data_IF_760455687606
#
_entry.id   IF_760455687606
#
_cell.length_a   1.000
_cell.length_b   1.000
_cell.length_c   1.000
_cell.angle_alpha   90.00
_cell.angle_beta   90.00
_cell.angle_gamma   90.00
#
_symmetry.space_group_name_H-M   'P 1'
#
loop_
_entity.id
_entity.type
_entity.pdbx_description
1 polymer ?
#
# COMPACT_ATOMS: atom_id res chain seq x y z
N UNK A 1 -55.59 3.94 -3.44
CA UNK A 1 -54.36 3.96 -1.77
C UNK A 1 -54.06 5.42 -1.98
N UNK A 2 -54.34 5.87 -0.61
CA UNK A 2 -54.14 7.22 -0.49
C UNK A 2 -52.60 7.88 -0.38
N UNK A 3 -52.29 8.93 -0.83
CA UNK A 3 -50.82 9.30 -1.32
C UNK A 3 -50.21 9.15 0.26
N UNK A 4 -50.74 9.47 0.68
CA UNK A 4 -49.70 9.55 2.51
C UNK A 4 -49.58 8.12 2.93
N UNK A 5 -50.61 7.21 2.84
CA UNK A 5 -50.12 5.77 3.09
C UNK A 5 -48.84 5.46 2.06
N UNK A 6 -49.00 5.89 0.96
CA UNK A 6 -48.18 4.93 -0.18
C UNK A 6 -46.96 5.43 0.55
N UNK A 7 -46.66 6.75 0.94
CA UNK A 7 -45.43 7.44 1.61
C UNK A 7 -45.04 7.18 2.45
N UNK A 8 -45.88 6.71 3.05
CA UNK A 8 -45.58 5.67 4.51
C UNK A 8 -45.17 4.16 4.12
N UNK A 9 -45.24 3.27 3.58
CA UNK A 9 -45.21 2.47 2.83
C UNK A 9 -43.68 2.11 2.21
N UNK A 10 -43.56 3.09 1.39
CA UNK A 10 -42.03 3.48 0.49
C UNK A 10 -41.03 3.66 1.86
N UNK A 11 -41.19 3.83 2.63
CA UNK A 11 -40.00 4.30 3.59
C UNK A 11 -40.01 2.99 4.25
N UNK A 12 -40.79 2.05 4.51
CA UNK A 12 -40.11 0.60 4.78
C UNK A 12 -39.69 -0.02 4.48
N UNK A 13 -39.62 0.35 2.43
CA UNK A 13 -39.09 -0.43 2.49
C UNK A 13 -37.56 -0.18 1.56
N UNK A 14 -37.89 1.43 1.71
CA UNK A 14 -36.20 2.03 1.67
C UNK A 14 -35.48 1.52 2.84
N UNK A 15 -36.01 1.38 4.03
CA UNK A 15 -34.64 0.60 5.19
C UNK A 15 -34.88 -0.78 5.00
N UNK A 16 -35.46 -1.49 3.48
CA UNK A 16 -34.92 -2.84 3.77
C UNK A 16 -36.24 -3.78 4.45
N UNK A 17 -37.07 -3.29 5.18
CA UNK A 17 -38.48 -4.32 5.29
C UNK A 17 -39.47 -3.70 4.56
N UNK A 18 -40.44 -5.27 4.80
CA UNK A 18 -41.59 -5.00 4.00
C UNK A 18 -42.70 -4.63 4.46
N UNK A 19 -43.14 -3.38 3.49
CA UNK A 19 -43.91 -2.35 3.33
C UNK A 19 -45.32 -3.40 3.47
N UNK A 20 -46.77 -2.69 3.91
CA UNK A 20 -47.99 -3.05 4.29
C UNK A 20 -48.24 -3.82 2.99
N UNK A 21 -48.27 -2.72 1.68
CA UNK A 21 -48.67 -2.40 0.31
C UNK A 21 -47.36 -3.27 -0.54
N UNK A 22 -46.46 -2.93 0.14
CA UNK A 22 -45.04 -3.42 -0.96
C UNK A 22 -44.06 -4.05 -0.74
N UNK A 23 -43.53 -5.41 -1.30
CA UNK A 23 -42.67 -6.04 -0.67
C UNK A 23 -41.76 -6.65 -1.26
N UNK A 24 -40.66 -7.03 -0.42
CA UNK A 24 -39.05 -7.32 -1.61
C UNK A 24 -38.66 -8.62 -1.40
N UNK A 25 -38.59 -8.84 -2.39
CA UNK A 25 -37.94 -10.93 -2.83
C UNK A 25 -36.46 -10.85 -2.81
N UNK A 26 -36.15 -11.83 -1.87
CA UNK A 26 -34.67 -12.14 -0.95
C UNK A 26 -33.71 -12.93 -2.08
N UNK A 27 -34.23 -13.51 -2.90
CA UNK A 27 -33.70 -14.78 -3.91
C UNK A 27 -31.95 -13.99 -4.12
N UNK A 28 -31.24 -13.28 -3.69
CA UNK A 28 -29.35 -12.79 -3.90
C UNK A 28 -28.99 -12.30 -2.91
N UNK A 29 -28.04 -13.42 -2.62
CA UNK A 29 -26.89 -12.97 -1.33
C UNK A 29 -25.67 -13.57 -1.87
N UNK A 30 -24.75 -12.57 -1.78
CA UNK A 30 -23.35 -12.42 -2.14
C UNK A 30 -22.33 -12.86 -0.54
N UNK A 31 -21.18 -12.94 -0.73
CA UNK A 31 -20.39 -13.25 0.36
C UNK A 31 -19.20 -11.91 -0.55
N UNK A 32 -18.90 -10.51 0.35
CA UNK A 32 -17.84 -10.02 -0.04
C UNK A 32 -16.36 -9.42 0.87
N UNK A 33 -14.99 -10.11 1.07
CA UNK A 33 -14.56 -10.35 1.61
C UNK A 33 -12.85 -9.26 1.38
N UNK A 34 -13.13 -8.00 0.91
CA UNK A 34 -12.79 -6.73 1.42
C UNK A 34 -12.72 -5.96 2.25
N UNK A 35 -12.36 -6.01 3.30
CA UNK A 35 -12.80 -5.00 4.51
C UNK A 35 -13.07 -3.15 4.11
N UNK A 36 -11.71 -3.20 3.64
CA UNK A 36 -11.78 -1.25 3.10
C UNK A 36 -12.96 -1.42 1.86
N UNK A 37 -13.06 -2.13 1.32
CA UNK A 37 -14.59 -1.55 0.32
C UNK A 37 -16.18 -2.35 0.70
N UNK A 38 -15.87 -2.87 1.62
CA UNK A 38 -17.06 -2.83 2.98
C UNK A 38 -17.32 -2.01 3.81
N UNK A 39 -16.10 -1.28 4.10
CA UNK A 39 -15.71 -0.07 4.88
C UNK A 39 -16.43 1.12 4.06
N UNK A 40 -16.00 1.40 2.65
CA UNK A 40 -16.31 2.38 2.14
C UNK A 40 -18.43 2.51 1.54
N UNK A 41 -18.87 1.10 1.14
CA UNK A 41 -20.02 0.57 0.81
C UNK A 41 -20.84 1.07 2.11
N UNK A 42 -20.05 0.64 3.57
CA UNK A 42 -20.66 1.06 5.13
C UNK A 42 -21.14 2.24 5.10
N UNK A 43 -19.72 3.27 4.75
CA UNK A 43 -20.30 4.53 4.88
C UNK A 43 -21.13 5.39 4.24
N UNK A 44 -21.08 4.87 2.85
CA UNK A 44 -21.86 5.59 1.71
C UNK A 44 -24.04 4.94 2.28
N UNK A 45 -23.92 3.61 2.71
CA UNK A 45 -25.28 3.35 3.42
C UNK A 45 -25.45 3.74 4.39
N UNK A 46 -24.78 4.26 5.39
CA UNK A 46 -24.74 4.79 6.67
C UNK A 46 -25.53 6.71 6.22
N UNK A 47 -25.51 7.20 5.18
CA UNK A 47 -25.56 8.14 5.00
C UNK A 47 -26.97 8.33 4.27
N UNK A 48 -27.15 7.00 3.24
CA UNK A 48 -28.37 6.68 2.82
C UNK A 48 -29.59 6.38 3.91
N UNK A 49 -29.21 5.70 5.19
CA UNK A 49 -29.92 5.62 5.91
C UNK A 49 -30.34 6.96 7.17
N UNK A 50 -29.52 8.07 7.17
CA UNK A 50 -29.39 9.07 7.51
C UNK A 50 -30.50 10.02 6.90
N UNK A 51 -30.21 10.09 5.60
CA UNK A 51 -31.34 10.33 4.42
C UNK A 51 -32.92 9.30 4.83
N UNK A 52 -32.78 8.80 5.22
CA UNK A 52 -34.17 8.08 5.23
C UNK A 52 -34.83 8.32 6.80
N UNK A 53 -34.24 8.44 7.63
CA UNK A 53 -34.51 9.22 9.36
C UNK A 53 -34.76 10.24 9.10
N UNK A 54 -34.42 11.80 8.11
CA UNK A 54 -34.74 12.73 8.25
C UNK A 54 -35.99 13.00 7.17
N UNK A 55 -36.50 11.83 5.75
CA UNK A 55 -37.59 11.51 5.43
C UNK A 55 -38.43 10.98 6.19
N UNK A 56 -38.38 10.25 6.70
CA UNK A 56 -39.25 9.94 7.94
C UNK A 56 -39.81 10.48 8.59
N UNK A 57 -38.75 11.66 9.63
CA UNK A 57 -39.38 12.78 10.69
C UNK A 57 -40.40 13.92 9.53
N UNK A 58 -39.80 14.12 8.92
CA UNK A 58 -40.73 14.73 7.51
C UNK A 58 -42.29 14.53 6.88
N UNK A 59 -41.95 12.84 7.12
CA UNK A 59 -43.50 12.39 6.29
C UNK A 59 -44.55 12.40 7.52
N UNK A 60 -43.79 11.98 9.23
CA UNK A 60 -44.89 11.93 9.90
C UNK A 60 -45.02 13.41 10.72
N UNK A 61 -44.60 14.40 10.45
CA UNK A 61 -44.80 15.87 10.73
C UNK A 61 -46.18 15.79 10.11
N UNK A 62 -46.26 15.65 8.94
CA UNK A 62 -47.86 15.84 8.14
C UNK A 62 -49.04 15.05 8.67
N UNK A 63 -48.62 13.89 9.10
CA UNK A 63 -49.41 12.77 9.45
C UNK A 63 -49.94 13.26 10.36
N UNK A 64 -49.04 13.90 11.27
CA UNK A 64 -49.65 14.46 12.65
C UNK A 64 -50.15 15.75 12.53
N UNK A 65 -50.99 16.43 11.46
CA UNK A 65 -51.85 17.33 11.26
C UNK A 65 -50.73 18.64 11.37
N UNK A 66 -49.91 18.63 11.80
CA UNK A 66 -49.25 19.91 12.18
C UNK A 66 -49.06 20.65 10.92
N UNK A 67 -49.51 22.25 10.98
CA UNK A 67 -49.18 22.92 9.69
C UNK A 67 -48.11 22.99 9.09
N UNK A 68 -47.93 22.53 8.11
CA UNK A 68 -46.66 22.95 7.04
C UNK A 68 -46.76 23.95 6.25
N UNK A 69 -45.57 24.79 6.02
CA UNK A 69 -45.21 25.65 4.84
C UNK A 69 -46.27 25.02 3.51
N UNK A 70 -46.44 25.70 2.54
CA UNK A 70 -47.00 25.51 1.36
C UNK A 70 -46.43 24.68 0.64
N UNK A 71 -45.60 24.01 0.95
CA UNK A 71 -44.56 23.22 0.29
C UNK A 71 -44.46 21.78 1.14
N UNK A 72 -45.40 20.89 1.89
CA UNK A 72 -45.27 19.46 2.20
C UNK A 72 -44.59 18.50 1.04
N UNK A 73 -44.66 17.20 1.63
CA UNK A 73 -43.75 15.98 0.67
C UNK A 73 -44.64 15.45 -0.24
N UNK A 74 -45.09 15.33 -1.25
CA UNK A 74 -45.33 14.53 -2.13
C UNK A 74 -44.65 13.52 -3.20
N UNK A 75 -45.24 12.45 -3.27
CA UNK A 75 -44.38 11.48 -4.09
C UNK A 75 -44.02 11.70 -5.51
N UNK A 76 -43.94 12.76 -6.13
CA UNK A 76 -43.09 13.84 -7.10
C UNK A 76 -41.84 14.59 -6.36
N UNK A 77 -42.26 15.09 -5.00
CA UNK A 77 -41.48 15.72 -4.44
C UNK A 77 -39.68 14.42 -4.15
N UNK A 78 -40.62 13.63 -3.32
CA UNK A 78 -39.49 12.57 -2.80
C UNK A 78 -39.02 11.59 -4.05
N UNK A 79 -39.79 11.43 -4.89
CA UNK A 79 -38.69 10.67 -6.27
C UNK A 79 -37.92 11.80 -7.03
N UNK A 80 -37.84 13.17 -7.01
CA UNK A 80 -36.75 13.98 -6.98
C UNK A 80 -35.55 13.95 -5.75
N UNK A 81 -36.06 14.29 -4.44
CA UNK A 81 -35.12 13.86 -3.13
C UNK A 81 -34.21 12.48 -3.49
N UNK A 82 -34.99 11.68 -3.84
CA UNK A 82 -34.06 10.06 -4.02
C UNK A 82 -33.75 9.52 -5.14
N UNK A 83 -33.46 10.64 -5.59
CA UNK A 83 -31.89 10.38 -7.43
C UNK A 83 -31.18 10.41 -6.65
N UNK A 84 -30.60 11.22 -6.07
CA UNK A 84 -29.37 11.08 -6.16
C UNK A 84 -28.42 9.87 -4.97
N UNK A 85 -29.19 9.33 -4.31
CA UNK A 85 -29.43 8.21 -3.32
C UNK A 85 -29.66 7.17 -4.34
N UNK A 86 -30.37 6.82 -5.47
CA UNK A 86 -31.16 6.07 -6.35
C UNK A 86 -29.79 5.55 -7.25
N UNK A 87 -29.17 6.74 -7.48
CA UNK A 87 -27.58 6.50 -8.65
C UNK A 87 -26.61 6.18 -7.86
N UNK A 88 -26.28 6.78 -6.57
CA UNK A 88 -25.41 5.81 -5.65
C UNK A 88 -25.41 4.34 -5.60
N UNK A 89 -26.49 4.09 -4.98
CA UNK A 89 -26.59 2.61 -4.76
C UNK A 89 -27.10 1.84 -5.52
N UNK A 90 -27.65 2.42 -7.01
CA UNK A 90 -26.90 1.70 -8.55
C UNK A 90 -25.67 1.17 -8.90
N UNK A 91 -24.77 2.64 -8.56
CA UNK A 91 -23.80 2.28 -8.98
C UNK A 91 -22.96 1.60 -7.93
N UNK A 92 -23.03 1.24 -6.53
CA UNK A 92 -23.07 0.79 -5.55
C UNK A 92 -22.98 -0.87 -5.96
N UNK A 93 -24.21 -1.17 -6.42
CA UNK A 93 -24.68 -2.36 -7.04
C UNK A 93 -23.89 -2.74 -8.20
N UNK A 94 -23.64 -2.36 -9.03
CA UNK A 94 -22.43 -2.50 -9.99
C UNK A 94 -21.27 -3.01 -9.51
N UNK A 95 -20.73 -1.87 -8.94
CA UNK A 95 -19.55 -2.61 -8.03
C UNK A 95 -19.80 -3.37 -7.76
N UNK A 96 -20.42 -4.03 -6.49
CA UNK A 96 -20.60 -5.16 -5.81
C UNK A 96 -20.41 -6.34 -7.00
N UNK A 97 -21.57 -6.17 -7.55
CA UNK A 97 -21.21 -7.17 -9.18
C UNK A 97 -19.91 -7.71 -9.43
N UNK A 98 -19.21 -6.50 -10.01
CA UNK A 98 -18.13 -7.00 -10.84
C UNK A 98 -16.95 -7.31 -9.52
N UNK A 99 -17.14 -6.92 -8.59
CA UNK A 99 -15.66 -6.88 -7.03
C UNK A 99 -16.16 -8.50 -6.38
N UNK A 100 -16.99 -9.71 -7.05
CA UNK A 100 -17.65 -10.59 -6.35
C UNK A 100 -16.50 -11.89 -6.33
N UNK A 101 -15.61 -11.98 -7.27
CA UNK A 101 -14.76 -12.80 -7.84
C UNK A 101 -13.02 -12.06 -7.87
N UNK A 102 -13.00 -10.68 -6.70
CA UNK A 102 -11.52 -10.36 -7.70
C UNK A 102 -10.90 -9.30 -6.04
N UNK A 103 -10.17 -9.56 -5.73
CA UNK A 103 -9.23 -9.14 -4.21
C UNK A 103 -7.84 -8.70 -4.83
N UNK A 104 -7.59 -7.82 -3.63
CA UNK A 104 -6.18 -7.31 -3.58
C UNK A 104 -5.86 -6.06 -4.73
N UNK A 105 -5.26 -5.92 -5.16
CA UNK A 105 -4.97 -4.81 -6.64
C UNK A 105 -5.95 -4.97 -8.21
N UNK A 106 -6.11 -6.65 -7.98
CA UNK A 106 -7.19 -6.45 -9.07
C UNK A 106 -8.78 -5.64 -8.81
N UNK A 107 -8.99 -6.00 -7.58
CA UNK A 107 -10.37 -5.15 -7.05
C UNK A 107 -9.81 -3.61 -7.33
N UNK A 108 -8.61 -3.40 -6.97
CA UNK A 108 -8.67 -2.13 -7.20
C UNK A 108 -8.66 -1.48 -8.57
N UNK A 109 -8.05 -2.04 -9.37
CA UNK A 109 -7.86 -2.25 -10.77
C UNK A 109 -9.33 -2.20 -11.64
N UNK A 110 -10.46 -2.99 -11.12
CA UNK A 110 -11.72 -3.10 -11.54
C UNK A 110 -12.52 -1.50 -11.09
N UNK A 111 -11.90 -1.15 -9.55
CA UNK A 111 -12.85 0.24 -9.02
C UNK A 111 -12.07 1.20 -10.10
N UNK A 112 -11.30 1.42 -10.80
CA UNK A 112 -10.31 2.21 -11.29
C UNK A 112 -10.99 2.07 -12.77
N UNK A 113 -10.94 1.34 -13.51
CA UNK A 113 -11.91 1.31 -14.87
C UNK A 113 -13.04 2.04 -14.90
N UNK A 114 -13.95 2.01 -13.66
CA UNK A 114 -14.87 3.14 -13.53
C UNK A 114 -14.60 4.79 -13.56
N UNK A 115 -13.67 5.03 -12.95
CA UNK A 115 -13.31 6.80 -13.50
C UNK A 115 -13.35 7.14 -14.64
N UNK A 116 -13.29 6.08 -15.67
CA UNK A 116 -13.23 6.87 -17.32
C UNK A 116 -14.73 6.67 -17.66
N UNK A 117 -15.53 6.85 -16.53
CA UNK A 117 -17.24 7.15 -16.78
C UNK A 117 -17.55 8.77 -17.50
N UNK A 118 -18.30 9.25 -18.43
CA UNK A 118 -18.70 10.41 -18.73
C UNK A 118 -19.33 11.40 -18.00
N UNK A 119 -20.35 10.66 -16.53
CA UNK A 119 -20.98 11.30 -15.68
C UNK A 119 -20.42 11.87 -14.37
N UNK A 120 -20.49 13.05 -14.25
CA UNK A 120 -18.77 13.59 -13.29
C UNK A 120 -19.57 13.35 -12.05
N UNK A 121 -20.57 12.93 -11.34
CA UNK A 121 -21.17 12.51 -10.29
C UNK A 121 -20.73 11.21 -10.24
N UNK A 122 -20.81 10.00 -11.27
CA UNK A 122 -20.29 8.73 -11.40
C UNK A 122 -18.72 8.91 -10.88
N UNK A 123 -18.16 9.53 -11.93
CA UNK A 123 -16.35 10.25 -11.16
C UNK A 123 -16.29 10.31 -9.81
N UNK A 124 -17.05 11.23 -9.05
CA UNK A 124 -17.04 12.12 -8.26
C UNK A 124 -17.03 10.56 -7.13
N UNK A 125 -18.05 9.52 -7.11
CA UNK A 125 -18.46 8.60 -6.58
C UNK A 125 -17.35 7.53 -6.48
N UNK A 126 -17.03 7.43 -8.05
CA UNK A 126 -16.19 6.00 -8.01
C UNK A 126 -14.74 6.85 -7.45
N UNK A 127 -14.17 7.87 -7.51
CA UNK A 127 -12.89 8.53 -7.03
C UNK A 127 -13.03 8.41 -5.36
N UNK A 128 -14.20 8.31 -4.83
CA UNK A 128 -14.13 9.00 -3.61
C UNK A 128 -13.57 7.38 -2.64
N UNK A 129 -14.23 6.60 -3.76
CA UNK A 129 -14.35 5.12 -3.42
C UNK A 129 -13.31 4.58 -3.32
N UNK A 130 -12.54 4.79 -4.35
CA UNK A 130 -10.99 4.57 -4.66
C UNK A 130 -10.16 4.64 -3.88
N UNK A 131 -10.25 6.04 -4.01
CA UNK A 131 -9.83 6.79 -2.26
C UNK A 131 -9.34 5.68 -1.12
N UNK A 132 -10.72 5.48 -0.35
CA UNK A 132 -10.68 4.77 0.55
C UNK A 132 -10.06 3.39 0.20
N UNK A 133 -10.72 2.49 -0.58
CA UNK A 133 -10.14 0.68 -0.88
C UNK A 133 -8.64 1.20 -1.48
N UNK A 134 -7.97 1.99 -2.12
CA UNK A 134 -6.95 2.28 -2.63
C UNK A 134 -5.61 2.35 -1.32
N UNK A 135 -6.45 2.68 -0.14
CA UNK A 135 -5.40 2.92 1.49
C UNK A 135 -4.50 1.96 1.91
N UNK A 136 -4.92 0.75 1.71
CA UNK A 136 -3.85 -0.52 2.20
C UNK A 136 -2.84 -0.82 1.08
N UNK A 137 -3.20 -0.50 -0.47
CA UNK A 137 -2.17 -0.55 -1.16
C UNK A 137 -1.61 0.37 -1.40
N UNK A 138 -1.76 1.42 -0.94
CA UNK A 138 -0.67 2.56 -0.97
C UNK A 138 0.09 2.68 0.05
N UNK A 139 -0.40 1.99 1.50
CA UNK A 139 0.26 1.57 2.18
C UNK A 139 1.23 0.50 2.65
N UNK A 140 0.89 -0.34 1.96
CA UNK A 140 2.17 -1.62 1.57
C UNK A 140 2.87 -0.95 0.39
N UNK A 141 2.91 -0.37 -0.57
CA UNK A 141 3.58 0.43 -1.51
C UNK A 141 4.43 1.58 -0.87
N UNK A 142 4.09 2.18 -0.02
CA UNK A 142 5.23 2.86 1.00
C UNK A 142 6.23 2.46 1.41
N UNK A 143 5.34 1.12 2.97
CA UNK A 143 6.29 0.55 3.63
C UNK A 143 7.35 -0.30 2.59
N UNK A 144 6.90 -1.11 1.22
CA UNK A 144 7.98 -1.25 0.60
C UNK A 144 8.64 -0.84 -0.23
N UNK A 145 8.19 0.84 -0.60
CA UNK A 145 9.50 1.76 -1.35
C UNK A 145 10.47 2.12 -0.15
N UNK A 146 10.02 2.86 0.77
CA UNK A 146 10.62 3.28 1.66
C UNK A 146 11.43 2.53 3.03
N UNK A 147 10.47 0.97 3.26
CA UNK A 147 11.11 0.03 4.39
C UNK A 147 12.01 -0.93 3.85
N UNK A 148 11.35 -1.49 2.62
CA UNK A 148 12.05 -2.75 1.57
C UNK A 148 11.28 -3.94 2.70
N UNK A 149 10.41 -3.65 3.38
CA UNK A 149 9.42 -4.50 4.41
C UNK A 149 8.07 -4.96 3.44
N UNK A 150 7.72 -5.98 3.58
CA UNK A 150 6.47 -6.74 2.55
C UNK A 150 5.75 -7.29 3.71
N UNK A 151 4.74 -6.72 4.24
CA UNK A 151 3.61 -6.99 5.35
C UNK A 151 2.51 -7.40 4.48
N UNK A 152 2.34 -8.72 4.23
CA UNK A 152 1.48 -9.13 3.13
C UNK A 152 0.70 -9.80 3.57
N UNK A 153 -0.36 -10.26 4.58
CA UNK A 153 -0.64 -11.84 5.21
C UNK A 153 -2.14 -12.32 4.51
N UNK A 154 -2.26 -11.66 3.56
CA UNK A 154 -3.42 -11.52 2.92
C UNK A 154 -3.22 -11.83 1.63
N UNK A 155 -2.07 -11.69 1.00
CA UNK A 155 -1.41 -11.88 -0.48
C UNK A 155 -2.37 -10.90 -1.60
N UNK A 156 -2.15 -9.74 -1.35
CA UNK A 156 -3.21 -8.35 -1.63
C UNK A 156 -2.07 -7.63 -3.07
N UNK A 157 -0.47 -7.54 -2.52
CA UNK A 157 0.17 -7.02 -2.81
C UNK A 157 1.08 -7.73 -4.21
N UNK A 158 0.77 -6.68 -5.48
CA UNK A 158 1.92 -7.24 -6.77
C UNK A 158 3.38 -7.86 -6.12
N UNK A 159 4.13 -7.42 -5.47
CA UNK A 159 5.09 -8.32 -4.94
C UNK A 159 4.42 -8.89 -4.24
N UNK A 160 5.39 -10.56 -4.09
CA UNK A 160 5.11 -11.78 -3.30
C UNK A 160 6.25 -11.76 -3.00
N UNK A 161 6.29 -12.43 -1.27
CA UNK A 161 7.68 -12.92 -1.19
C UNK A 161 7.44 -14.66 -1.13
N UNK A 162 8.14 -15.05 -1.72
CA UNK A 162 8.59 -16.77 -1.58
C UNK A 162 9.34 -17.16 -0.83
N UNK A 163 8.54 -17.70 0.58
CA UNK A 163 9.42 -18.08 1.92
C UNK A 163 10.20 -19.46 1.60
N UNK A 164 9.75 -20.50 0.71
CA UNK A 164 10.92 -21.26 0.70
C UNK A 164 11.71 -21.45 -0.40
N UNK A 165 12.24 -20.45 -0.69
CA UNK A 165 13.68 -20.35 -1.85
C UNK A 165 14.83 -20.61 -0.90
N UNK A 166 15.45 -21.51 -1.11
CA UNK A 166 16.86 -22.17 -0.70
C UNK A 166 17.36 -20.68 -0.84
N UNK A 167 18.61 -20.71 -0.02
CA UNK A 167 19.11 -19.62 0.27
C UNK A 167 20.41 -19.56 -0.61
N UNK A 168 20.82 -20.32 -1.54
CA UNK A 168 21.98 -19.95 -2.77
C UNK A 168 20.85 -18.94 -3.53
N UNK A 169 19.39 -19.17 -3.97
CA UNK A 169 18.57 -18.59 -4.59
C UNK A 169 17.72 -17.55 -4.41
N UNK A 170 18.18 -16.72 -3.06
CA UNK A 170 17.43 -15.95 -2.23
C UNK A 170 17.58 -14.51 -3.37
N UNK A 171 18.21 -14.33 -4.37
CA UNK A 171 18.61 -12.92 -4.97
C UNK A 171 17.49 -12.93 -6.66
N UNK A 172 17.46 -14.25 -6.56
CA UNK A 172 16.03 -14.32 -8.20
C UNK A 172 15.17 -14.74 -7.76
N UNK A 173 14.91 -16.01 -6.75
CA UNK A 173 13.30 -16.07 -6.43
C UNK A 173 12.93 -15.68 -5.11
N UNK A 174 13.04 -15.27 -4.51
CA UNK A 174 12.78 -14.73 -2.69
C UNK A 174 11.39 -13.71 -3.40
N UNK A 175 11.33 -13.07 -4.39
CA UNK A 175 10.48 -12.13 -4.81
C UNK A 175 10.14 -11.94 -6.18
N UNK A 176 8.74 -12.43 -6.22
CA UNK A 176 8.22 -12.47 -7.94
C UNK A 176 7.08 -11.40 -7.92
N UNK A 177 6.83 -10.99 -9.11
CA UNK A 177 5.65 -9.86 -9.42
C UNK A 177 4.63 -11.02 -10.15
N UNK A 178 3.36 -10.67 -9.31
CA UNK A 178 2.31 -10.67 -9.65
C UNK A 178 1.44 -10.39 -10.53
N UNK A 179 1.50 -10.40 -11.99
CA UNK A 179 0.66 -9.31 -12.94
C UNK A 179 -0.63 -9.34 -12.77
N UNK A 180 -1.33 -10.86 -12.16
CA UNK A 180 -2.85 -10.35 -11.61
C UNK A 180 -3.06 -9.56 -10.51
N UNK A 181 -1.99 -9.12 -9.89
CA UNK A 181 -2.20 -8.24 -8.32
C UNK A 181 -2.09 -7.03 -8.82
N UNK A 182 -1.40 -6.47 -9.74
CA UNK A 182 -0.69 -5.47 -10.53
C UNK A 182 -1.94 -4.60 -10.90
N UNK A 183 -2.06 -3.14 -10.29
CA UNK A 183 -3.26 -2.33 -10.54
C UNK A 183 -2.56 -1.73 -12.04
N UNK A 184 -3.90 -1.78 -12.70
CA UNK A 184 -3.86 -0.89 -14.32
C UNK A 184 -3.35 -0.06 -14.57
N UNK A 185 -3.22 1.34 -13.45
CA UNK A 185 -2.78 2.31 -13.29
C UNK A 185 -1.38 2.24 -12.95
N UNK A 186 -1.17 1.78 -12.63
CA UNK A 186 0.73 1.18 -12.68
C UNK A 186 0.99 0.97 -13.42
N UNK A 187 2.00 1.37 -14.83
CA UNK A 187 2.80 0.80 -15.68
C UNK A 187 3.98 -0.51 -15.16
N UNK A 188 4.05 -1.37 -15.99
CA UNK A 188 4.68 -2.51 -15.95
C UNK A 188 6.32 -1.85 -15.85
N UNK A 189 6.12 -1.04 -16.68
CA UNK A 189 7.80 -0.31 -16.30
C UNK A 189 7.78 0.15 -14.68
N UNK A 190 6.69 1.08 -14.22
CA UNK A 190 6.73 1.59 -12.84
C UNK A 190 6.90 0.18 -12.21
N UNK A 191 6.07 -0.60 -12.27
CA UNK A 191 6.34 -1.94 -11.75
C UNK A 191 7.48 -2.55 -11.09
N UNK A 192 8.03 -2.79 -12.59
CA UNK A 192 9.92 -2.70 -11.86
C UNK A 192 10.71 -1.83 -11.74
N UNK A 193 10.33 -0.48 -12.01
CA UNK A 193 11.42 0.57 -10.97
C UNK A 193 11.27 0.14 -9.32
N UNK A 194 9.85 0.01 -9.05
CA UNK A 194 9.74 -0.27 -7.61
C UNK A 194 10.02 -1.61 -7.17
N UNK A 195 10.18 -2.57 -7.62
CA UNK A 195 10.25 -4.02 -7.38
C UNK A 195 12.04 -3.96 -7.17
N UNK A 196 12.77 -3.52 -8.17
CA UNK A 196 13.99 -3.40 -8.47
C UNK A 196 14.51 -1.73 -7.12
N UNK A 197 14.03 -0.85 -7.00
CA UNK A 197 14.43 0.15 -5.78
C UNK A 197 14.46 -0.47 -4.42
N UNK A 198 13.50 -1.21 -3.98
CA UNK A 198 13.11 -1.98 -2.71
C UNK A 198 14.76 -2.64 -2.61
N UNK A 199 14.96 -3.28 -3.40
CA UNK A 199 16.44 -4.23 -3.12
C UNK A 199 17.74 -3.32 -2.78
N UNK A 200 17.28 -2.14 -3.28
CA UNK A 200 19.07 -0.94 -3.13
C UNK A 200 18.43 -0.08 -1.62
N UNK A 201 17.20 -0.65 -0.70
CA UNK A 201 18.21 -0.49 0.66
C UNK A 201 18.82 -1.19 1.51
N UNK A 202 19.44 -1.86 1.14
CA UNK A 202 20.31 -2.62 1.67
C UNK A 202 20.68 -2.01 3.26
N UNK A 203 21.34 -1.20 3.45
CA UNK A 203 21.63 -0.28 5.13
C UNK A 203 20.69 -0.88 5.89
N UNK A 204 19.48 -1.00 5.64
CA UNK A 204 18.51 -1.84 7.14
C UNK A 204 18.67 -2.86 7.35
N UNK A 205 19.85 -3.87 6.44
CA UNK A 205 19.92 -5.22 6.87
C UNK A 205 20.97 -4.80 8.40
N UNK A 206 22.02 -4.02 7.52
CA UNK A 206 22.88 -3.42 8.92
C UNK A 206 22.52 -2.75 10.15
N UNK A 207 21.22 -2.57 10.44
CA UNK A 207 20.69 -2.10 11.63
C UNK A 207 20.12 -2.79 12.91
N UNK A 208 19.90 -3.86 12.18
CA UNK A 208 19.71 -5.56 13.16
C UNK A 208 20.81 -6.06 13.78
N UNK A 209 20.63 -5.72 15.30
CA UNK A 209 21.80 -6.67 16.10
C UNK A 209 22.49 -7.40 15.32
N UNK A 210 24.16 -7.28 15.47
CA UNK A 210 24.93 -8.68 14.97
C UNK A 210 25.24 -9.80 14.85
N UNK A 211 24.26 -9.99 15.88
CA UNK A 211 23.93 -11.35 16.03
C UNK A 211 23.17 -12.01 14.92
N UNK A 212 22.20 -11.18 14.11
CA UNK A 212 21.61 -11.68 13.11
C UNK A 212 21.98 -11.73 12.07
N UNK A 213 23.11 -11.28 11.81
CA UNK A 213 23.92 -11.17 10.42
C UNK A 213 24.95 -11.93 10.28
N UNK A 214 24.75 -12.75 9.14
CA UNK A 214 25.55 -13.62 8.42
C UNK A 214 26.24 -13.42 7.43
N UNK A 215 27.67 -13.67 7.22
CA UNK A 215 28.50 -13.42 6.49
C UNK A 215 28.27 -13.48 4.97
N UNK A 216 27.68 -14.62 4.27
CA UNK A 216 26.79 -15.19 2.93
C UNK A 216 25.93 -14.05 2.86
N UNK A 217 25.13 -13.57 2.98
CA UNK A 217 23.86 -12.45 3.06
C UNK A 217 24.61 -11.29 2.98
N UNK A 218 25.63 -11.13 3.52
CA UNK A 218 26.37 -9.73 3.30
C UNK A 218 27.27 -9.64 1.77
N UNK A 219 27.93 -10.79 1.63
CA UNK A 219 28.83 -10.89 0.76
C UNK A 219 27.71 -11.28 -0.49
N UNK A 220 26.76 -11.03 -0.90
CA UNK A 220 25.58 -11.64 -1.80
C UNK A 220 25.07 -10.27 -2.13
N UNK A 221 25.18 -9.34 -0.79
CA UNK A 221 24.98 -8.19 -0.71
C UNK A 221 25.71 -6.98 -1.63
N UNK A 222 27.27 -7.16 -1.15
CA UNK A 222 28.48 -6.53 -2.06
C UNK A 222 29.01 -7.29 -3.57
N UNK A 223 28.31 -8.09 -3.78
CA UNK A 223 28.19 -8.52 -5.13
C UNK A 223 27.36 -7.92 -5.78
N UNK A 224 26.04 -7.50 -5.54
CA UNK A 224 24.81 -6.75 -5.78
C UNK A 224 25.16 -5.27 -5.76
N UNK A 225 25.83 -4.96 -5.08
CA UNK A 225 26.05 -3.43 -4.91
C UNK A 225 27.56 -3.17 -6.29
N UNK A 226 28.36 -4.24 -6.45
CA UNK A 226 29.66 -4.04 -7.34
C UNK A 226 28.91 -4.32 -8.62
N UNK A 227 27.58 -5.02 -9.25
CA UNK A 227 27.12 -5.06 -10.57
C UNK A 227 26.49 -3.64 -10.96
N UNK A 228 25.71 -3.28 -9.19
CA UNK A 228 25.05 -2.16 -9.28
C UNK A 228 25.57 -0.61 -9.46
N UNK A 229 26.68 -0.52 -9.33
CA UNK A 229 27.77 0.14 -9.52
C UNK A 229 28.72 0.40 -10.87
N UNK A 230 29.63 1.17 -11.12
CA UNK A 230 30.83 1.68 -11.68
C UNK A 230 31.60 0.22 -11.10
N UNK A 231 31.71 0.00 -10.43
CA UNK A 231 32.88 -1.26 -10.20
C UNK A 231 32.68 -2.12 -10.73
N UNK A 232 31.71 -2.24 -11.39
CA UNK A 232 31.85 -3.86 -12.18
C UNK A 232 32.81 -3.94 -13.60
N UNK A 233 32.87 -2.87 -13.54
CA UNK A 233 34.08 -2.43 -15.09
C UNK A 233 35.13 -2.93 -14.54
N UNK A 234 35.71 -2.95 -13.31
CA UNK A 234 37.20 -2.95 -12.38
C UNK A 234 37.83 -4.10 -12.97
N UNK A 235 38.82 -4.52 -12.74
CA UNK A 235 40.10 -5.73 -13.09
C UNK A 235 39.03 -6.73 -12.45
N UNK A 236 38.43 -8.11 -12.87
CA UNK A 236 38.09 -9.41 -12.60
C UNK A 236 38.72 -9.37 -10.96
N UNK A 237 40.34 -9.62 -10.77
CA UNK A 237 40.64 -9.88 -9.91
C UNK A 237 40.83 -8.74 -8.74
N UNK A 238 40.77 -7.52 -9.31
CA UNK A 238 40.79 -6.85 -7.82
C UNK A 238 38.80 -7.19 -6.94
N UNK A 239 38.41 -7.42 -7.71
CA UNK A 239 37.12 -7.89 -7.44
C UNK A 239 37.02 -8.94 -6.63
N UNK A 240 37.50 -10.22 -6.99
CA UNK A 240 37.92 -11.64 -6.02
C UNK A 240 38.75 -11.33 -5.05
N UNK A 241 39.54 -10.07 -4.93
CA UNK A 241 40.03 -9.88 -3.73
C UNK A 241 39.50 -8.84 -2.53
N UNK A 242 38.07 -8.60 -2.77
CA UNK A 242 37.18 -7.94 -2.11
C UNK A 242 36.18 -8.60 -1.43
N UNK A 243 36.12 -8.75 0.11
CA UNK A 243 35.54 -10.06 0.31
C UNK A 243 34.93 -9.00 2.00
N UNK A 244 33.80 -9.31 2.37
CA UNK A 244 32.99 -8.69 3.60
C UNK A 244 33.52 -9.46 5.05
N UNK A 245 34.22 -8.98 5.75
CA UNK A 245 34.37 -9.34 7.24
C UNK A 245 33.75 -8.97 8.28
N UNK A 246 33.31 -9.71 9.42
CA UNK A 246 32.47 -9.55 10.46
C UNK A 246 33.66 -9.64 11.61
N UNK A 247 33.81 -8.17 12.18
CA UNK A 247 34.32 -8.05 13.53
C UNK A 247 33.95 -8.97 14.48
N UNK A 248 34.71 -9.21 15.61
CA UNK A 248 33.97 -10.21 16.78
C UNK A 248 33.36 -8.76 17.86
N UNK A 249 31.74 -8.75 17.83
CA UNK A 249 31.30 -8.05 18.41
C UNK A 249 30.94 -8.24 19.71
N UNK A 250 30.71 -7.30 20.30
CA UNK A 250 30.08 -6.90 22.04
C UNK A 250 28.37 -7.15 21.96
N UNK A 251 28.06 -7.97 22.98
CA UNK A 251 26.64 -8.40 22.91
C UNK A 251 25.88 -7.23 22.92
N UNK A 252 25.27 -6.52 21.84
CA UNK A 252 24.18 -5.33 21.40
C UNK A 252 24.42 -4.66 20.56
N UNK A 253 25.90 -4.61 19.56
CA UNK A 253 25.96 -3.70 18.63
C UNK A 253 25.43 -3.78 17.84
N UNK A 254 25.37 -3.42 16.78
CA UNK A 254 24.55 -2.66 15.48
C UNK A 254 25.42 -3.22 14.42
N UNK A 255 24.70 -4.16 13.70
CA UNK A 255 25.26 -4.62 12.32
C UNK A 255 26.41 -3.37 11.39
N UNK A 256 25.74 -2.18 11.80
CA UNK A 256 26.92 -0.93 11.12
C UNK A 256 28.10 -1.03 11.74
N UNK A 257 28.92 -1.39 12.81
CA UNK A 257 29.72 -1.20 13.64
C UNK A 257 30.68 -2.38 14.02
N UNK A 258 29.74 -3.63 13.50
CA UNK A 258 30.51 -4.91 12.96
C UNK A 258 30.97 -5.18 11.78
N UNK A 259 30.81 -4.79 10.19
CA UNK A 259 30.52 -4.73 9.62
C UNK A 259 32.27 -4.05 8.92
N UNK A 260 32.69 -4.83 8.53
CA UNK A 260 34.49 -4.29 7.67
C UNK A 260 34.00 -4.91 6.02
N UNK A 261 35.06 -4.26 5.07
CA UNK A 261 35.40 -4.71 4.10
C UNK A 261 37.43 -5.42 4.37
N UNK A 262 37.40 -6.38 3.97
CA UNK A 262 38.88 -7.13 3.53
C UNK A 262 39.36 -7.39 2.19
N UNK A 263 40.62 -6.90 2.07
CA UNK A 263 41.22 -6.88 1.04
C UNK A 263 42.21 -8.36 0.47
N UNK A 264 42.24 -8.76 0.09
CA UNK A 264 42.79 -10.18 0.05
C UNK A 264 43.93 -10.06 -0.65
N UNK A 265 45.32 -10.26 0.15
CA UNK A 265 46.53 -9.83 -0.90
C UNK A 265 47.64 -10.97 -0.82
N UNK A 266 47.48 -11.97 -1.85
CA UNK A 266 48.44 -12.82 -2.50
C UNK A 266 49.76 -12.67 -2.66
N UNK A 267 50.71 -13.63 -2.67
CA UNK A 267 52.29 -13.34 -3.26
C UNK A 267 51.95 -13.33 -4.32
N UNK A 268 52.71 -11.86 -4.79
CA UNK A 268 54.04 -11.45 -4.70
C UNK A 268 53.52 -9.99 -4.53
N UNK A 269 52.83 -9.38 -4.35
CA UNK A 269 51.64 -8.45 -3.89
C UNK A 269 52.04 -8.13 -2.85
N UNK A 270 52.46 -8.94 -1.87
CA UNK A 270 52.01 -8.90 0.05
C UNK A 270 53.30 -8.63 0.49
N UNK A 271 54.36 -8.61 -0.42
CA UNK A 271 55.56 -8.20 -0.08
C UNK A 271 55.51 -6.71 0.03
N UNK A 272 55.10 -5.81 -0.69
CA UNK A 272 54.28 -4.68 -0.56
C UNK A 272 53.48 -3.84 0.29
N UNK A 273 52.35 -4.66 0.30
CA UNK A 273 51.38 -5.02 1.26
C UNK A 273 51.35 -5.88 2.40
N UNK A 274 52.13 -4.73 3.60
CA UNK A 274 52.69 -5.59 4.87
C UNK A 274 51.10 -6.06 6.02
N UNK A 275 51.39 -7.13 6.67
CA UNK A 275 49.89 -6.65 7.40
C UNK A 275 49.80 -5.74 8.33
N UNK A 276 50.99 -5.24 8.56
CA UNK A 276 51.08 -3.82 9.52
C UNK A 276 50.52 -3.11 8.79
N UNK A 277 50.49 -2.86 6.95
CA UNK A 277 50.09 -1.60 6.52
C UNK A 277 48.39 -1.47 6.18
N UNK A 278 47.92 -3.21 5.77
CA UNK A 278 46.69 -3.55 5.86
C UNK A 278 46.19 -3.44 7.02
N UNK A 279 46.24 -3.18 8.25
CA UNK A 279 45.75 -2.88 9.78
C UNK A 279 45.80 -1.40 9.17
N UNK A 280 46.60 -0.71 9.12
CA UNK A 280 46.71 1.05 8.99
C UNK A 280 45.64 1.12 8.13
N UNK A 281 45.17 0.19 7.06
CA UNK A 281 44.23 0.38 6.00
C UNK A 281 42.84 0.45 6.59
N UNK A 282 43.03 -0.96 7.17
CA UNK A 282 41.41 -1.05 7.73
C UNK A 282 40.98 -0.15 8.79
N UNK A 283 41.83 0.30 10.11
CA UNK A 283 41.72 1.30 10.73
C UNK A 283 41.05 2.84 10.21
N UNK A 284 41.70 3.36 8.87
CA UNK A 284 41.01 4.22 7.94
C UNK A 284 39.53 4.18 7.20
N UNK A 285 39.56 2.99 6.75
CA UNK A 285 38.14 2.77 6.34
C UNK A 285 37.35 2.18 7.49
N UNK A 286 37.18 1.92 8.80
CA UNK A 286 36.03 1.88 9.33
C UNK A 286 35.76 3.45 10.11
N UNK A 287 37.26 4.27 10.09
CA UNK A 287 36.52 5.71 10.24
C UNK A 287 35.65 6.30 9.18
N UNK A 288 36.43 6.31 7.57
CA UNK A 288 35.07 6.55 6.52
C UNK A 288 34.21 6.51 6.39
N UNK A 289 33.91 4.73 6.88
CA UNK A 289 32.65 3.82 7.43
C UNK A 289 31.41 5.03 7.82
N UNK A 290 32.37 4.99 9.21
CA UNK A 290 31.47 5.69 10.20
C UNK A 290 31.05 7.15 9.72
N UNK A 291 31.98 8.15 9.29
CA UNK A 291 31.55 9.29 8.65
C UNK A 291 30.92 9.14 7.32
N UNK A 292 30.89 7.96 6.84
CA UNK A 292 29.53 8.20 5.78
C UNK A 292 28.60 7.70 6.29
N UNK A 293 27.82 6.54 7.03
CA UNK A 293 27.05 7.05 7.49
C UNK A 293 26.52 7.53 8.18
N UNK A 294 27.07 8.99 8.94
CA UNK A 294 26.81 9.97 9.15
C UNK A 294 25.71 10.69 8.40
N UNK A 295 27.10 10.51 6.77
CA UNK A 295 26.11 11.66 6.37
C UNK A 295 25.01 10.70 5.61
N UNK A 296 24.99 9.60 5.53
CA UNK A 296 24.13 9.30 4.93
C UNK A 296 22.26 9.09 6.24
N UNK A 297 22.99 9.40 7.25
CA UNK A 297 21.84 9.25 8.18
C UNK A 297 21.30 10.56 8.19
N UNK A 298 21.77 11.76 8.02
CA UNK A 298 21.29 12.61 8.41
C UNK A 298 21.26 13.44 6.68
N UNK A 299 21.55 13.16 5.75
CA UNK A 299 20.86 12.91 4.33
C UNK A 299 19.48 12.36 3.95
N UNK A 300 19.69 11.14 5.15
CA UNK A 300 17.96 10.71 4.88
C UNK A 300 17.00 11.22 5.79
N UNK A 301 17.75 12.00 7.14
CA UNK A 301 16.56 12.44 8.03
C UNK A 301 16.64 13.77 7.75
N UNK A 302 17.34 14.62 6.44
CA UNK A 302 16.80 15.87 5.55
C UNK A 302 15.81 15.59 4.62
N UNK A 303 15.59 14.49 3.87
CA UNK A 303 14.92 13.61 3.70
C UNK A 303 13.30 13.88 3.95
N UNK A 304 13.25 13.14 5.07
CA UNK A 304 12.30 12.95 5.69
C UNK A 304 11.35 14.06 5.93
N UNK A 305 12.43 15.30 6.72
CA UNK A 305 12.00 16.27 7.11
C UNK A 305 11.59 17.43 6.44
N UNK A 306 12.08 17.28 5.00
CA UNK A 306 11.54 17.98 3.84
C UNK A 306 10.14 17.73 3.47
N UNK A 307 9.90 16.29 3.68
CA UNK A 307 8.81 15.57 3.03
C UNK A 307 7.80 15.63 4.13
N UNK A 308 7.69 15.36 5.42
CA UNK A 308 7.19 16.12 6.35
C UNK A 308 6.88 17.77 6.52
N UNK A 309 7.38 18.42 5.98
CA UNK A 309 7.10 19.68 6.03
C UNK A 309 6.50 20.40 4.88
N UNK A 310 6.70 19.44 3.36
CA UNK A 310 5.61 19.19 2.34
C UNK A 310 4.23 19.25 2.63
N UNK A 311 4.06 17.88 3.70
CA UNK A 311 2.83 17.61 3.73
C UNK A 311 1.88 18.10 4.57
N UNK A 312 2.59 18.88 6.07
CA UNK A 312 1.97 19.85 6.42
C UNK A 312 1.88 21.04 5.83
N UNK A 313 2.14 22.03 4.97
CA UNK A 313 1.94 22.58 3.75
C UNK A 313 0.95 22.61 3.12
N UNK A 314 -0.18 21.09 2.86
CA UNK A 314 -0.79 20.89 2.03
C UNK A 314 -2.08 20.52 3.06
N UNK A 315 -1.79 21.02 4.35
CA UNK A 315 -2.98 20.65 5.64
C UNK A 315 -3.30 22.36 5.84
N UNK A 316 -2.62 23.33 6.00
CA UNK A 316 -3.03 24.66 6.22
C UNK A 316 -3.47 25.20 4.58
#
# INVERSE_FOLDING_TARGET
IPEALLLRDIVFIFQGIDGQYIKYDKSSSYIIDSKAFCSALQRELTEYYRFIAVLEAQVAKVADGQQVESHGPSLKRLFVWTQESLLKLRMMSVLVECCKQVRGGALVSTIYNYTNHGDPFIQQFINNTLEEVSRPFFEMLQRWIYGGELEDPFEEFFVACDPNVEEEDLWQSKYTIRPDMQPTFISSLLAKKVFTNAGADKGKRLSKPANTLYRHNLTGTLEAAIRASNAQYDDPDILRRLDVRLLESSFGEAGWDVFSLDYHVDSPINTIFTPHAMQQYLQLFNFLWRLKRVEHDMSSAWRRNMASARNLSQIE
#
